data_IF_390088773819
#
_entry.id   IF_390088773819
#
_cell.length_a   1.000
_cell.length_b   1.000
_cell.length_c   1.000
_cell.angle_alpha   90.00
_cell.angle_beta   90.00
_cell.angle_gamma   90.00
#
_symmetry.space_group_name_H-M   'P 1'
#
loop_
_entity.id
_entity.type
_entity.pdbx_description
1 polymer ?
#
# COMPACT_ATOMS: atom_id res chain seq x y z
N UNK A 1 31.44 37.66 -22.20
CA UNK A 1 31.32 36.87 -20.69
C UNK A 1 29.91 36.10 -21.44
N UNK A 2 30.45 34.91 -21.59
CA UNK A 2 29.54 34.03 -22.18
C UNK A 2 28.79 32.61 -21.09
N UNK A 3 27.24 32.82 -21.39
CA UNK A 3 26.14 32.37 -20.41
C UNK A 3 26.67 30.56 -19.97
N UNK A 4 26.84 30.29 -19.38
CA UNK A 4 26.61 28.84 -18.62
C UNK A 4 25.97 27.82 -19.06
N UNK A 5 25.71 27.05 -20.13
CA UNK A 5 24.72 25.94 -20.43
C UNK A 5 24.88 25.33 -18.99
N UNK A 6 23.10 25.38 -18.99
CA UNK A 6 22.56 24.26 -17.60
C UNK A 6 22.84 22.87 -18.20
N UNK A 7 22.89 21.92 -17.47
CA UNK A 7 23.36 20.57 -18.02
C UNK A 7 21.75 19.42 -18.30
N UNK A 8 21.58 19.73 -19.53
CA UNK A 8 20.29 18.96 -20.36
C UNK A 8 20.64 17.42 -19.87
N UNK A 9 20.75 16.93 -18.64
CA UNK A 9 20.48 15.41 -18.27
C UNK A 9 19.97 15.00 -17.29
N UNK A 10 19.26 15.86 -16.93
CA UNK A 10 17.88 15.29 -15.51
C UNK A 10 16.78 15.09 -16.72
N UNK A 11 16.11 15.69 -17.53
CA UNK A 11 15.15 15.56 -18.42
C UNK A 11 14.61 13.83 -18.89
N UNK A 12 15.69 13.09 -19.09
CA UNK A 12 15.67 12.12 -20.41
C UNK A 12 15.18 11.18 -19.01
N UNK A 13 15.39 11.05 -18.18
CA UNK A 13 15.65 9.47 -16.98
C UNK A 13 14.05 10.00 -16.08
N UNK A 14 13.22 10.78 -16.29
CA UNK A 14 11.66 11.03 -15.74
C UNK A 14 10.99 10.87 -16.79
N UNK A 15 11.46 10.35 -18.08
CA UNK A 15 10.98 9.75 -19.10
C UNK A 15 10.57 8.41 -18.55
N UNK A 16 11.27 7.58 -18.02
CA UNK A 16 11.11 5.82 -17.80
C UNK A 16 10.39 5.55 -17.22
N UNK A 17 9.57 6.63 -16.09
CA UNK A 17 8.55 6.69 -14.75
C UNK A 17 7.33 6.67 -15.22
N UNK A 18 7.39 7.11 -16.65
CA UNK A 18 5.73 7.27 -17.41
C UNK A 18 5.42 6.26 -17.63
N UNK A 19 5.95 5.28 -18.36
CA UNK A 19 5.49 3.97 -18.40
C UNK A 19 4.64 2.88 -17.30
N UNK A 20 5.68 3.30 -15.97
CA UNK A 20 5.38 2.60 -14.27
C UNK A 20 4.06 3.60 -14.45
N UNK A 21 4.31 4.65 -14.32
CA UNK A 21 3.04 5.31 -13.78
C UNK A 21 1.55 5.29 -14.49
N UNK A 22 1.97 5.09 -16.00
CA UNK A 22 0.73 4.95 -16.88
C UNK A 22 0.01 3.15 -17.12
N UNK A 23 0.56 2.02 -16.91
CA UNK A 23 0.67 0.96 -17.22
C UNK A 23 -0.19 0.12 -15.73
N UNK A 24 -0.60 0.95 -14.64
CA UNK A 24 -1.24 0.55 -13.81
C UNK A 24 -2.20 1.26 -12.89
N UNK A 25 -3.20 2.11 -13.55
CA UNK A 25 -4.39 2.32 -13.03
C UNK A 25 -5.16 1.90 -11.95
N UNK A 26 -5.05 0.20 -11.76
CA UNK A 26 -5.54 -0.57 -10.83
C UNK A 26 -4.69 -0.72 -9.76
N UNK A 27 -3.62 -0.51 -9.34
CA UNK A 27 -3.04 -0.63 -8.43
C UNK A 27 -2.31 0.06 -7.59
N UNK A 28 -2.68 1.08 -7.62
CA UNK A 28 -2.05 2.37 -6.50
C UNK A 28 -2.53 2.52 -5.15
N UNK A 29 -2.29 2.05 -4.14
CA UNK A 29 -2.40 1.95 -2.95
C UNK A 29 -1.79 3.41 -2.31
N UNK A 30 -1.27 3.20 -0.79
CA UNK A 30 -0.61 3.54 -0.08
C UNK A 30 1.00 2.91 -0.20
N UNK A 31 1.92 3.64 -0.39
CA UNK A 31 3.34 2.95 -0.97
C UNK A 31 3.45 2.19 0.22
N UNK A 32 4.68 1.22 -0.48
CA UNK A 32 4.89 0.03 0.90
C UNK A 32 5.62 0.66 1.84
N UNK A 33 6.28 2.08 2.25
CA UNK A 33 6.38 2.07 3.17
C UNK A 33 5.25 2.64 4.32
N UNK A 34 4.24 3.31 3.97
CA UNK A 34 2.67 3.01 4.50
C UNK A 34 2.55 1.70 5.46
N UNK A 35 2.19 0.55 4.24
CA UNK A 35 1.76 -0.44 4.32
C UNK A 35 2.39 -1.22 5.85
N UNK A 36 4.34 -1.39 5.56
CA UNK A 36 5.06 -1.71 6.55
C UNK A 36 4.72 -1.25 7.80
N UNK A 37 4.60 0.37 7.81
CA UNK A 37 4.38 1.07 8.69
C UNK A 37 3.08 -0.02 9.73
N UNK A 38 2.37 0.07 9.10
CA UNK A 38 0.82 -0.73 9.50
C UNK A 38 0.66 -2.34 9.91
N UNK A 39 1.86 -2.76 9.42
CA UNK A 39 2.41 -4.41 9.85
C UNK A 39 3.33 -3.62 11.20
N UNK A 40 4.18 -3.09 11.35
CA UNK A 40 4.83 -2.78 12.60
C UNK A 40 3.83 -2.29 13.41
N UNK A 41 2.63 -1.64 13.46
CA UNK A 41 1.27 -1.22 14.34
C UNK A 41 0.71 -2.53 14.63
N UNK A 42 0.68 -3.51 13.87
CA UNK A 42 -0.04 -4.14 14.54
C UNK A 42 0.90 -5.49 15.33
N UNK A 43 2.27 -5.14 14.99
CA UNK A 43 3.25 -6.04 16.32
C UNK A 43 3.53 -5.61 17.31
N UNK A 44 3.45 -4.01 17.70
CA UNK A 44 3.48 -3.87 18.97
C UNK A 44 2.43 -2.22 19.17
N UNK A 45 1.45 -2.33 18.80
CA UNK A 45 0.82 -1.09 19.50
C UNK A 45 -1.04 -1.77 19.17
N UNK A 46 -0.87 -2.58 18.14
CA UNK A 46 -2.60 -2.89 17.99
C UNK A 46 -2.90 -4.31 18.70
N UNK A 47 -3.99 -3.60 19.23
CA UNK A 47 -4.57 -4.94 20.68
C UNK A 47 -5.32 -6.08 19.58
N UNK A 48 -4.39 -7.22 18.99
CA UNK A 48 -5.26 -8.19 18.16
C UNK A 48 -5.95 -9.17 19.66
N UNK A 49 -6.94 -9.56 19.35
CA UNK A 49 -7.32 -9.80 20.19
C UNK A 49 -7.00 -11.28 20.30
N UNK A 50 -6.68 -12.18 19.39
CA UNK A 50 -6.39 -13.78 19.53
C UNK A 50 -4.91 -13.83 19.89
N UNK A 51 -4.69 -14.26 21.24
CA UNK A 51 -3.64 -14.29 21.58
C UNK A 51 -2.93 -15.16 20.61
N UNK A 52 -2.96 -16.03 19.87
CA UNK A 52 -2.53 -16.70 18.95
C UNK A 52 -1.69 -15.93 17.74
N UNK A 53 -2.42 -15.18 17.24
CA UNK A 53 -1.92 -14.41 16.15
C UNK A 53 -1.05 -13.28 17.26
N UNK A 54 -1.28 -12.63 17.96
CA UNK A 54 -0.13 -11.86 19.00
C UNK A 54 1.28 -12.87 18.91
N UNK A 55 1.25 -14.01 19.18
CA UNK A 55 2.66 -14.62 19.78
C UNK A 55 2.74 -14.82 18.34
N UNK A 56 2.10 -15.32 16.97
CA UNK A 56 2.88 -15.49 15.68
C UNK A 56 3.48 -14.06 15.07
N UNK A 57 2.87 -13.17 15.39
CA UNK A 57 3.15 -11.78 14.50
C UNK A 57 4.70 -11.62 15.48
N UNK A 58 4.39 -11.92 16.87
CA UNK A 58 6.12 -11.71 17.07
C UNK A 58 7.27 -12.30 17.03
N UNK A 59 6.83 -13.84 16.86
CA UNK A 59 7.69 -14.66 16.52
C UNK A 59 8.73 -14.75 15.39
N UNK A 60 7.61 -13.99 14.23
CA UNK A 60 7.88 -13.60 12.59
C UNK A 60 7.46 -12.47 12.62
N UNK A 61 8.36 -10.83 13.22
CA UNK A 61 7.84 -10.07 12.30
C UNK A 61 7.95 -9.53 11.22
N UNK A 62 9.20 -10.16 10.30
CA UNK A 62 9.81 -9.62 9.26
C UNK A 62 8.51 -10.21 8.18
N UNK A 63 8.23 -11.50 8.41
CA UNK A 63 7.02 -12.38 7.16
C UNK A 63 6.11 -11.26 7.97
N UNK A 64 5.58 -10.84 9.00
CA UNK A 64 4.32 -10.02 8.98
C UNK A 64 4.74 -8.48 7.98
N UNK A 65 5.91 -7.86 8.21
CA UNK A 65 5.85 -6.76 7.53
C UNK A 65 6.29 -6.89 5.87
N UNK A 66 6.64 -8.41 5.76
CA UNK A 66 7.14 -8.54 4.15
C UNK A 66 5.57 -9.17 3.26
N UNK A 67 4.57 -9.37 4.31
CA UNK A 67 3.69 -10.10 3.63
C UNK A 67 2.57 -8.62 3.21
N UNK A 68 2.67 -7.58 4.10
CA UNK A 68 2.37 -6.03 4.18
C UNK A 68 2.48 -5.39 3.16
N UNK A 69 3.70 -5.97 1.87
CA UNK A 69 4.08 -5.38 0.53
C UNK A 69 3.81 -6.66 -0.89
N UNK A 70 3.20 -7.46 -0.36
CA UNK A 70 2.71 -8.36 -1.33
C UNK A 70 1.85 -8.44 -2.20
N UNK A 71 0.70 -7.79 -1.55
CA UNK A 71 -0.30 -7.09 -2.43
C UNK A 71 0.32 -5.93 -4.16
N UNK A 72 0.92 -4.99 -3.78
CA UNK A 72 1.71 -4.16 -4.71
C UNK A 72 2.70 -5.21 -5.42
N UNK A 73 2.74 -6.21 -5.48
CA UNK A 73 3.64 -7.20 -6.25
C UNK A 73 2.42 -6.92 -8.05
N UNK A 74 1.14 -6.65 -7.59
CA UNK A 74 0.43 -6.13 -8.87
C UNK A 74 0.84 -4.97 -9.86
N UNK A 75 1.79 -4.27 -9.33
CA UNK A 75 2.24 -2.91 -10.18
C UNK A 75 3.41 -3.62 -11.18
N UNK A 76 3.98 -4.86 -10.46
CA UNK A 76 5.12 -5.56 -11.54
C UNK A 76 4.57 -7.20 -12.17
N UNK A 77 3.66 -6.95 -12.37
CA UNK A 77 2.85 -8.45 -12.58
C UNK A 77 3.12 -8.40 -14.27
N UNK A 78 2.46 -7.63 -14.60
CA UNK A 78 3.00 -7.53 -16.38
C UNK A 78 3.81 -7.49 -17.02
N UNK A 79 4.90 -6.69 -16.50
CA UNK A 79 6.36 -6.75 -16.65
C UNK A 79 7.11 -7.99 -16.49
N UNK A 80 6.67 -8.72 -15.48
CA UNK A 80 6.91 -10.09 -14.88
C UNK A 80 6.20 -11.81 -15.80
N UNK A 81 5.51 -10.74 -16.87
CA UNK A 81 4.48 -11.91 -17.62
C UNK A 81 3.77 -12.67 -16.91
N UNK A 82 3.33 -12.30 -15.45
CA UNK A 82 2.84 -12.90 -13.73
C UNK A 82 1.41 -12.44 -14.28
N UNK A 83 0.07 -12.40 -14.98
CA UNK A 83 -1.46 -11.68 -14.93
C UNK A 83 -1.87 -12.11 -13.56
N UNK A 84 -1.69 -13.15 -13.37
CA UNK A 84 -2.15 -13.95 -11.88
C UNK A 84 -2.10 -12.76 -11.30
N UNK A 85 -0.86 -12.40 -11.01
CA UNK A 85 -0.66 -11.55 -9.65
C UNK A 85 -1.18 -9.78 -9.49
N UNK A 86 -2.22 -9.70 -10.66
CA UNK A 86 -2.69 -8.25 -10.77
C UNK A 86 -3.88 -8.24 -10.04
N UNK A 87 -4.49 -9.68 -9.33
CA UNK A 87 -5.62 -9.94 -8.84
C UNK A 87 -5.34 -9.73 -7.02
N UNK A 88 -3.66 -9.32 -7.05
CA UNK A 88 -3.94 -9.41 -5.63
C UNK A 88 -4.45 -8.54 -4.35
N UNK A 89 -4.72 -7.75 -4.93
CA UNK A 89 -5.67 -6.97 -4.08
C UNK A 89 -7.72 -7.32 -4.07
N UNK A 90 -7.69 -8.43 -3.99
CA UNK A 90 -9.01 -9.15 -3.91
C UNK A 90 -9.14 -9.91 -2.95
N UNK A 91 -9.95 -9.99 -2.25
CA UNK A 91 -10.28 -10.59 -1.43
C UNK A 91 -10.12 -12.18 -1.65
N UNK A 92 -10.65 -12.73 -2.75
CA UNK A 92 -10.87 -14.38 -2.98
C UNK A 92 -8.75 -14.73 -3.06
N UNK A 93 -7.75 -13.41 -3.15
CA UNK A 93 -6.67 -14.45 -2.96
C UNK A 93 -6.03 -14.40 -1.68
N UNK A 94 -6.34 -13.39 -0.67
CA UNK A 94 -6.50 -13.33 0.81
C UNK A 94 -6.90 -15.08 1.24
N UNK A 95 -7.99 -15.39 0.03
CA UNK A 95 -8.78 -16.72 1.12
C UNK A 95 -7.58 -18.01 0.76
N UNK A 96 -6.83 -17.59 -0.94
CA UNK A 96 -6.13 -18.40 -1.37
C UNK A 96 -4.54 -18.79 -0.63
N UNK A 97 -4.60 -17.72 -0.52
CA UNK A 97 -3.05 -17.27 0.71
C UNK A 97 -3.52 -18.19 1.71
N UNK A 98 -4.35 -18.13 2.55
CA UNK A 98 -4.50 -18.68 4.10
C UNK A 98 -5.10 -20.30 3.70
N UNK A 99 -5.46 -20.50 2.39
CA UNK A 99 -5.54 -21.71 2.07
C UNK A 99 -4.16 -22.85 1.71
N UNK A 100 -3.51 -21.91 1.65
CA UNK A 100 -2.01 -22.11 1.28
C UNK A 100 -0.76 -21.91 2.04
N UNK A 101 -1.19 -21.38 3.11
CA UNK A 101 -0.46 -21.45 4.40
C UNK A 101 -0.36 -22.41 5.18
N UNK A 102 0.81 -23.13 5.09
CA UNK A 102 0.84 -24.13 6.28
C UNK A 102 1.70 -24.16 7.58
N UNK A 103 2.67 -23.22 7.54
CA UNK A 103 3.13 -22.96 8.60
C UNK A 103 3.14 -21.71 9.32
N UNK A 104 3.99 -21.28 10.63
CA UNK A 104 3.38 -20.09 11.28
C UNK A 104 4.81 -19.14 10.67
N UNK A 105 5.55 -19.18 9.45
CA UNK A 105 5.73 -18.36 9.23
C UNK A 105 4.43 -17.43 7.66
N UNK A 106 4.44 -18.64 6.74
CA UNK A 106 3.74 -18.45 5.45
C UNK A 106 2.58 -17.25 6.20
N UNK A 107 1.61 -18.16 7.50
CA UNK A 107 0.68 -17.56 8.05
C UNK A 107 1.07 -16.20 9.01
N UNK A 108 2.24 -16.30 9.30
CA UNK A 108 2.57 -14.85 9.33
C UNK A 108 2.88 -13.61 7.93
N UNK A 109 3.57 -14.27 7.07
CA UNK A 109 3.06 -13.40 5.96
C UNK A 109 1.57 -13.27 5.44
N UNK A 110 0.88 -14.09 5.61
CA UNK A 110 -0.99 -14.03 5.39
C UNK A 110 -1.75 -12.51 6.33
N UNK A 111 -0.86 -12.50 7.78
CA UNK A 111 -1.11 -11.70 8.68
C UNK A 111 -0.78 -10.60 8.02
N UNK A 112 0.11 -10.09 7.31
CA UNK A 112 0.90 -9.00 6.53
C UNK A 112 0.25 -8.38 5.78
N UNK A 113 -0.65 -9.52 4.70
CA UNK A 113 -1.42 -9.49 3.61
C UNK A 113 -2.53 -8.71 3.73
N UNK A 114 -3.19 -9.72 4.78
CA UNK A 114 -4.58 -8.95 5.51
C UNK A 114 -4.57 -7.42 5.94
N UNK A 115 -3.41 -7.14 6.54
CA UNK A 115 -3.00 -5.87 7.07
C UNK A 115 -3.23 -5.09 5.81
N UNK A 116 -2.67 -4.86 4.50
CA UNK A 116 -2.12 -4.24 3.49
C UNK A 116 -3.84 -4.05 3.02
N UNK A 117 -4.43 -5.19 2.64
CA UNK A 117 -5.83 -4.92 2.38
C UNK A 117 -7.00 -4.26 3.21
N UNK A 118 -6.64 -4.12 4.63
CA UNK A 118 -7.85 -3.63 5.31
C UNK A 118 -7.33 -2.10 5.44
N UNK A 119 -5.99 -1.85 5.26
CA UNK A 119 -5.52 -0.29 5.22
C UNK A 119 -5.99 0.09 3.62
N UNK A 120 -6.08 -0.58 2.46
CA UNK A 120 -6.57 0.24 1.51
C UNK A 120 -7.69 0.19 1.65
N UNK A 121 -8.61 -0.33 2.05
CA UNK A 121 -10.29 0.35 2.44
C UNK A 121 -10.15 1.59 2.97
N UNK A 122 -9.14 1.73 3.36
CA UNK A 122 -9.17 3.49 4.35
C UNK A 122 -8.84 4.22 2.90
N UNK A 123 -7.86 3.93 2.56
CA UNK A 123 -6.62 4.29 1.54
C UNK A 123 -7.15 4.41 0.35
N UNK A 124 -7.90 4.19 -0.55
CA UNK A 124 -8.75 3.80 -1.66
C UNK A 124 -10.39 4.53 -1.89
N UNK A 125 -10.76 4.01 -0.39
CA UNK A 125 -12.12 4.73 -0.36
C UNK A 125 -12.36 6.43 0.29
N UNK A 126 -11.19 6.43 0.95
CA UNK A 126 -11.13 8.10 1.57
C UNK A 126 -10.29 8.46 1.59
N UNK A 127 -8.83 8.25 1.94
CA UNK A 127 -7.52 8.68 1.90
C UNK A 127 -7.47 9.40 0.63
N UNK A 128 -7.01 8.85 -0.61
CA UNK A 128 -7.16 9.40 -1.81
C UNK A 128 -8.32 10.15 -2.75
N UNK A 129 -9.06 9.98 -2.37
CA UNK A 129 -10.65 10.66 -2.95
C UNK A 129 -10.51 12.30 -2.00
N UNK A 130 -10.02 11.74 -0.62
CA UNK A 130 -10.17 13.02 0.09
C UNK A 130 -9.14 14.36 -0.33
N UNK A 131 -7.58 13.82 -1.05
CA UNK A 131 -6.95 14.35 -1.45
C UNK A 131 -7.07 14.92 -3.39
N UNK A 132 -7.62 14.02 -3.99
CA UNK A 132 -7.76 14.62 -5.18
C UNK A 132 -8.43 15.68 -5.32
N UNK A 133 -9.52 15.29 -4.61
CA UNK A 133 -10.56 17.13 -4.40
C UNK A 133 -9.82 18.36 -3.67
N UNK A 134 -8.70 17.92 -2.67
CA UNK A 134 -8.23 19.10 -2.28
C UNK A 134 -6.96 19.52 -3.14
N UNK A 135 -5.94 18.80 -3.84
CA UNK A 135 -5.05 19.38 -4.50
C UNK A 135 -5.19 19.46 -6.06
N UNK A 136 -5.75 18.54 -6.53
CA UNK A 136 -6.02 18.31 -8.06
C UNK A 136 -6.81 17.93 -8.66
N UNK A 137 -7.80 18.05 -9.80
CA UNK A 137 -8.49 17.14 -10.30
C UNK A 137 -8.13 16.05 -11.32
N UNK A 138 -6.91 15.82 -11.17
CA UNK A 138 -6.14 14.59 -11.94
C UNK A 138 -6.37 13.43 -10.94
N UNK A 139 -6.68 12.58 -11.29
CA UNK A 139 -7.30 11.28 -10.31
C UNK A 139 -5.76 10.13 -10.64
N UNK A 140 -4.91 10.33 -11.04
CA UNK A 140 -3.72 9.16 -10.99
C UNK A 140 -2.82 10.04 -11.11
N UNK A 141 -1.98 11.38 -10.80
CA UNK A 141 -1.21 12.15 -10.61
C UNK A 141 -1.42 13.01 -8.81
N UNK A 142 -2.73 12.52 -8.35
CA UNK A 142 -2.58 12.81 -7.34
C UNK A 142 -2.29 11.93 -6.57
N UNK A 143 -3.14 10.43 -7.11
CA UNK A 143 -2.90 9.71 -5.84
C UNK A 143 -1.81 8.96 -5.79
N UNK A 144 -0.67 8.94 -7.02
CA UNK A 144 0.56 8.55 -6.91
C UNK A 144 0.81 9.77 -5.68
N UNK A 145 1.11 10.77 -6.45
CA UNK A 145 1.66 11.72 -5.63
C UNK A 145 1.45 11.87 -4.09
N UNK A 146 0.09 11.90 -3.59
CA UNK A 146 -0.37 11.72 -2.07
C UNK A 146 0.22 10.49 -1.26
N UNK A 147 0.48 9.28 -2.20
CA UNK A 147 0.58 8.07 -1.49
C UNK A 147 2.57 8.69 -1.12
N UNK A 148 3.23 8.35 -2.30
CA UNK A 148 4.42 8.51 -2.12
C UNK A 148 4.69 9.64 -1.20
N UNK A 149 4.15 10.45 -1.01
CA UNK A 149 4.09 11.72 0.22
C UNK A 149 4.04 11.49 1.42
N UNK A 150 2.97 10.31 1.39
CA UNK A 150 2.39 9.65 2.41
C UNK A 150 3.74 8.46 2.87
N UNK A 151 4.32 8.17 2.47
CA UNK A 151 5.56 7.30 2.18
C UNK A 151 7.04 7.49 3.25
N UNK A 152 7.01 8.73 2.68
CA UNK A 152 8.17 9.97 2.76
C UNK A 152 7.77 10.52 4.42
N UNK A 153 6.51 10.64 4.85
CA UNK A 153 5.63 10.88 6.18
C UNK A 153 6.36 10.11 7.22
N UNK A 154 6.07 8.89 6.78
CA UNK A 154 6.63 7.57 7.71
C UNK A 154 7.97 6.90 7.90
N UNK A 155 8.75 6.89 6.48
CA UNK A 155 9.86 6.58 6.48
C UNK A 155 10.66 6.99 7.66
N UNK A 156 10.84 7.82 7.96
CA UNK A 156 11.64 8.02 9.53
C UNK A 156 11.02 6.82 10.83
N UNK A 157 10.00 6.31 10.63
CA UNK A 157 9.28 5.74 11.62
C UNK A 157 9.70 4.08 11.13
N UNK A 158 9.92 3.81 10.40
CA UNK A 158 10.07 2.16 9.62
C UNK A 158 11.65 1.59 10.17
N UNK A 159 11.36 0.18 11.18
CA UNK A 159 12.84 -0.28 11.58
C UNK A 159 13.60 -1.19 10.26
N UNK A 160 12.49 -1.26 8.92
CA UNK A 160 13.09 -2.45 8.23
C UNK A 160 12.83 -1.33 6.82
N UNK A 161 13.63 -1.96 5.69
CA UNK A 161 13.07 -0.87 4.46
C UNK A 161 12.20 -1.52 3.71
N UNK A 162 11.04 -1.87 2.95
CA UNK A 162 10.31 -2.55 2.49
C UNK A 162 10.95 -3.35 1.27
N UNK A 163 11.97 -2.94 0.25
CA UNK A 163 12.61 -3.53 -0.62
C UNK A 163 13.69 -4.96 0.09
N UNK A 164 14.42 -4.38 1.36
CA UNK A 164 15.12 -5.84 1.69
C UNK A 164 14.27 -6.40 2.46
N UNK A 165 12.89 -6.52 2.73
CA UNK A 165 11.85 -7.30 3.62
C UNK A 165 11.67 -8.40 2.29
N UNK A 166 11.31 -7.79 1.13
CA UNK A 166 10.87 -8.56 0.44
C UNK A 166 12.28 -9.44 -0.21
N UNK A 167 13.41 -8.97 -0.32
CA UNK A 167 14.58 -9.87 -0.79
C UNK A 167 14.62 -11.30 0.06
N UNK A 168 14.93 -10.63 1.36
CA UNK A 168 15.23 -11.37 2.77
C UNK A 168 14.25 -12.83 3.07
N UNK A 169 13.23 -12.36 2.76
CA UNK A 169 12.14 -13.19 2.84
C UNK A 169 11.66 -13.71 1.56
N UNK A 170 11.94 -13.68 0.27
CA UNK A 170 11.61 -14.26 -1.18
C UNK A 170 11.36 -15.76 -0.72
N UNK A 171 12.54 -16.53 -0.04
CA UNK A 171 12.44 -18.48 -0.19
C UNK A 171 11.11 -18.49 0.77
N UNK A 172 10.39 -17.71 1.29
CA UNK A 172 9.38 -18.11 1.89
C UNK A 172 7.67 -17.60 1.12
N UNK A 173 8.09 -16.30 0.57
CA UNK A 173 7.00 -15.44 0.01
C UNK A 173 6.68 -16.56 -1.66
N UNK A 174 8.03 -16.50 -2.69
CA UNK A 174 7.84 -17.10 -3.78
C UNK A 174 6.61 -18.24 -4.02
N UNK A 175 7.49 -19.31 -3.21
CA UNK A 175 6.56 -20.33 -3.17
C UNK A 175 5.33 -20.73 -2.50
N UNK A 176 4.99 -19.87 -1.60
CA UNK A 176 3.40 -19.38 -1.17
C UNK A 176 2.70 -18.44 -1.98
N UNK A 177 3.23 -17.89 -2.73
CA UNK A 177 2.39 -16.98 -3.57
C UNK A 177 2.12 -17.85 -4.83
N UNK A 178 3.47 -18.51 -5.40
CA UNK A 178 3.21 -19.44 -6.46
C UNK A 178 1.91 -20.45 -6.28
N UNK A 179 2.44 -20.74 -5.30
CA UNK A 179 0.79 -21.76 -4.98
C UNK A 179 -0.52 -21.22 -4.97
N UNK A 180 -0.55 -20.19 -4.05
CA UNK A 180 -2.27 -19.61 -3.85
C UNK A 180 -2.44 -18.55 -5.13
N UNK A 181 -1.69 -18.15 -6.36
CA UNK A 181 -1.97 -17.37 -7.29
C UNK A 181 -2.05 -18.58 -9.01
N UNK A 182 -1.77 -19.58 -8.83
CA UNK A 182 -1.25 -20.65 -9.58
C UNK A 182 -0.63 -20.14 -10.86
N UNK A 183 0.85 -19.45 -10.59
CA UNK A 183 1.56 -18.59 -11.27
C UNK A 183 3.35 -19.03 -11.12
N UNK A 184 3.65 -19.35 -12.06
CA UNK A 184 4.82 -19.68 -12.12
C UNK A 184 6.12 -19.21 -10.79
N UNK A 185 6.56 -20.13 -9.94
CA UNK A 185 7.49 -19.89 -8.95
C UNK A 185 8.59 -18.53 -9.57
N UNK A 186 9.29 -18.50 -10.40
CA UNK A 186 10.37 -17.84 -11.75
C UNK A 186 9.28 -16.64 -11.96
N UNK A 187 8.49 -16.40 -12.34
CA UNK A 187 7.53 -15.48 -12.69
C UNK A 187 7.30 -14.47 -11.22
N UNK A 188 6.78 -15.06 -10.17
CA UNK A 188 6.61 -14.56 -9.00
C UNK A 188 8.00 -13.61 -8.52
N UNK A 189 9.10 -14.49 -8.02
CA UNK A 189 10.27 -14.02 -8.19
C UNK A 189 10.71 -12.96 -8.83
N UNK A 190 10.49 -13.17 -10.03
CA UNK A 190 11.13 -11.59 -11.04
C UNK A 190 10.18 -10.61 -10.79
N UNK A 191 8.73 -10.83 -10.19
CA UNK A 191 7.69 -10.01 -10.44
C UNK A 191 8.29 -9.25 -8.73
N UNK A 192 8.11 -9.92 -7.36
CA UNK A 192 9.09 -9.04 -6.37
C UNK A 192 10.33 -8.70 -6.61
N UNK A 193 11.13 -9.22 -7.20
CA UNK A 193 12.39 -9.06 -7.51
C UNK A 193 12.40 -7.38 -7.98
N UNK A 194 11.59 -7.47 -9.22
CA UNK A 194 11.28 -6.16 -9.98
C UNK A 194 11.08 -4.54 -8.88
N UNK A 195 9.91 -5.28 -8.32
CA UNK A 195 9.06 -4.43 -6.95
C UNK A 195 10.78 -4.03 -6.33
N UNK A 196 10.91 -4.52 -5.41
CA UNK A 196 12.29 -4.35 -4.17
C UNK A 196 13.51 -3.72 -5.35
N UNK A 197 13.42 -3.83 -6.41
CA UNK A 197 14.42 -2.75 -7.20
C UNK A 197 13.71 -1.36 -7.65
N UNK A 198 12.53 -1.65 -7.79
CA UNK A 198 11.19 0.25 -8.18
C UNK A 198 11.53 0.79 -6.85
N UNK A 199 11.50 0.11 -5.78
CA UNK A 199 11.21 0.76 -4.65
C UNK A 199 12.78 1.52 -4.12
N UNK A 200 13.76 0.42 -4.59
CA UNK A 200 15.12 1.13 -4.29
C UNK A 200 15.81 2.43 -4.89
N UNK A 201 15.16 1.97 -6.26
CA UNK A 201 15.38 3.27 -7.20
C UNK A 201 14.38 4.76 -6.87
N UNK A 202 13.19 4.48 -6.71
CA UNK A 202 12.32 5.17 -6.02
C UNK A 202 12.66 5.91 -4.73
N UNK A 203 13.65 5.25 -3.81
CA UNK A 203 13.95 6.33 -2.56
C UNK A 203 15.35 6.88 -3.29
N UNK A 204 16.31 6.49 -4.09
CA UNK A 204 17.79 6.96 -4.21
C UNK A 204 17.16 7.96 -4.98
N UNK A 205 16.50 8.40 -6.02
CA UNK A 205 15.61 9.19 -6.93
C UNK A 205 15.56 10.48 -6.37
N UNK A 206 14.83 10.35 -4.57
CA UNK A 206 14.65 11.70 -3.56
C UNK A 206 12.88 11.86 -4.54
N UNK A 207 12.59 11.29 -5.40
CA UNK A 207 11.15 12.01 -5.87
C UNK A 207 9.93 12.10 -4.75
N UNK A 208 9.61 10.84 -4.01
CA UNK A 208 8.53 10.61 -2.76
C UNK A 208 9.16 12.12 -1.81
N UNK A 209 10.71 12.28 -1.65
CA UNK A 209 10.84 14.06 -0.92
C UNK A 209 10.54 14.99 -1.12
N UNK A 210 10.84 14.81 -2.70
CA UNK A 210 10.46 16.19 -3.16
C UNK A 210 8.73 16.58 -3.26
N UNK A 211 7.60 15.48 -3.48
CA UNK A 211 6.55 15.53 -3.98
C UNK A 211 5.96 15.64 -2.17
N UNK A 212 6.70 14.90 -1.28
CA UNK A 212 6.33 15.51 0.10
C UNK A 212 6.25 16.42 0.88
N UNK A 213 7.23 17.94 -0.10
CA UNK A 213 7.97 19.22 0.42
C UNK A 213 6.28 19.82 -0.47
N UNK A 214 6.25 19.39 -1.72
CA UNK A 214 5.40 20.05 -2.55
C UNK A 214 4.10 20.42 -1.94
N UNK A 215 4.05 18.79 -1.29
CA UNK A 215 2.29 18.66 -0.68
C UNK A 215 2.30 19.51 0.71
N UNK A 216 3.68 19.90 1.39
CA UNK A 216 3.36 20.94 2.57
C UNK A 216 3.53 21.98 2.02
N UNK A 217 3.82 22.09 0.95
CA UNK A 217 3.97 24.13 0.10
C UNK A 217 2.61 24.26 -0.02
N UNK A 218 1.81 22.98 -1.27
CA UNK A 218 0.55 23.55 -1.52
C UNK A 218 -0.43 23.19 0.13
N UNK A 219 -0.58 22.38 0.83
CA UNK A 219 -1.82 22.20 2.05
C UNK A 219 -0.63 22.11 3.49
N UNK A 220 -0.52 23.15 3.76
CA UNK A 220 -0.04 23.89 5.34
C UNK A 220 -1.08 22.53 6.38
N UNK A 221 -1.70 21.69 6.14
CA UNK A 221 -2.53 20.92 6.93
C UNK A 221 -2.12 19.58 6.80
N UNK A 222 -1.59 19.17 5.53
CA UNK A 222 -1.16 18.04 5.16
C UNK A 222 -0.65 17.25 5.87
N UNK A 223 0.30 17.10 6.67
CA UNK A 223 0.60 16.34 7.92
C UNK A 223 0.05 15.92 9.10
N UNK A 224 -1.37 17.22 9.35
CA UNK A 224 -2.01 16.62 10.18
C UNK A 224 -3.00 15.47 9.77
N UNK A 225 -3.33 15.94 8.58
CA UNK A 225 -3.87 14.82 7.71
C UNK A 225 -3.74 13.57 7.91
N UNK A 226 -2.13 13.19 7.82
CA UNK A 226 -1.38 12.23 7.33
C UNK A 226 -1.81 11.05 8.85
N UNK A 227 -1.37 12.35 9.78
CA UNK A 227 -1.38 11.68 10.73
C UNK A 227 -2.86 11.42 11.41
N UNK A 228 -4.13 12.23 10.86
CA UNK A 228 -4.90 11.52 11.19
C UNK A 228 -5.73 10.33 10.87
N UNK A 229 -5.28 10.07 9.49
CA UNK A 229 -5.47 8.54 9.19
C UNK A 229 -4.61 7.93 9.00
N UNK A 230 -3.34 7.65 9.73
CA UNK A 230 -2.57 6.96 9.91
C UNK A 230 -3.13 6.47 11.09
N UNK A 231 -3.60 7.34 12.14
CA UNK A 231 -4.29 7.10 13.61
C UNK A 231 -5.22 6.29 13.18
N UNK A 232 -6.14 6.71 12.38
CA UNK A 232 -7.62 6.23 12.35
C UNK A 232 -7.44 4.48 11.52
N UNK A 233 -6.31 4.47 10.85
CA UNK A 233 -6.47 2.96 9.83
C UNK A 233 -5.39 2.21 11.48
N UNK A 234 -4.69 2.48 11.97
CA UNK A 234 -4.50 1.61 12.96
C UNK A 234 -5.22 1.35 13.92
N UNK A 235 -6.22 2.26 14.39
CA UNK A 235 -7.48 1.59 14.86
C UNK A 235 -8.35 0.68 14.59
N UNK A 236 -8.61 0.65 13.17
CA UNK A 236 -9.08 -0.47 12.50
C UNK A 236 -8.77 -1.58 12.29
N UNK A 237 -7.01 -1.42 12.47
CA UNK A 237 -6.49 -2.83 12.35
C UNK A 237 -7.08 -3.73 13.74
N UNK A 238 -7.57 -3.49 14.72
CA UNK A 238 -8.01 -4.12 15.30
C UNK A 238 -9.11 -5.67 15.05
N UNK A 239 -10.05 -5.17 13.64
CA UNK A 239 -10.95 -6.11 12.85
C UNK A 239 -10.08 -7.19 12.57
N UNK A 240 -8.78 -7.14 12.09
CA UNK A 240 -8.40 -8.01 11.34
C UNK A 240 -9.04 -9.70 11.92
N UNK A 241 -8.94 -9.84 12.76
CA UNK A 241 -9.55 -11.07 13.56
C UNK A 241 -10.95 -11.52 12.74
N UNK A 242 -11.42 -10.70 12.56
CA UNK A 242 -13.08 -11.11 11.68
C UNK A 242 -12.47 -11.42 10.10
N UNK A 243 -11.69 -10.41 9.96
CA UNK A 243 -11.23 -10.90 8.37
C UNK A 243 -10.82 -12.14 8.15
N UNK A 244 -9.52 -12.69 9.15
CA UNK A 244 -9.45 -13.84 9.24
C UNK A 244 -10.18 -15.24 9.44
N UNK A 245 -11.25 -14.55 10.19
CA UNK A 245 -12.50 -15.72 10.40
C UNK A 245 -13.23 -15.96 9.48
N UNK A 246 -13.04 -14.95 8.40
CA UNK A 246 -13.75 -15.38 6.73
C UNK A 246 -14.91 -14.55 6.67
N UNK A 247 -15.09 -13.38 7.66
CA UNK A 247 -16.12 -12.20 7.15
C UNK A 247 -14.84 -11.41 6.20
N UNK A 248 -15.97 -10.73 5.67
CA UNK A 248 -15.75 -10.15 4.44
C UNK A 248 -15.78 -8.85 4.51
N UNK A 249 -15.16 -7.39 4.66
CA UNK A 249 -15.41 -6.30 5.08
C UNK A 249 -16.35 -5.81 4.00
N UNK A 250 -17.43 -4.85 4.28
CA UNK A 250 -18.38 -4.04 3.12
C UNK A 250 -17.65 -3.17 2.06
N UNK A 251 -16.33 -3.17 2.14
CA UNK A 251 -15.85 -2.62 1.20
C UNK A 251 -14.56 -3.11 0.37
N UNK A 252 -14.49 -2.50 -0.67
CA UNK A 252 -13.19 -2.98 -1.57
C UNK A 252 -11.89 -2.71 -1.37
N UNK A 253 -11.25 -3.41 -1.50
CA UNK A 253 -9.32 -3.14 -1.39
C UNK A 253 -9.01 -2.35 -2.15
N UNK A 254 -9.55 -2.70 -3.51
CA UNK A 254 -9.12 -2.34 -5.00
C UNK A 254 -9.84 -0.72 -4.81
N UNK A 255 -9.29 -0.32 -6.06
CA UNK A 255 -9.86 1.20 -6.35
C UNK A 255 -10.96 1.30 -7.07
N UNK A 256 -12.26 1.76 -6.12
CA UNK A 256 -13.63 1.05 -7.13
C UNK A 256 -13.41 2.54 -8.51
N UNK A 257 -13.95 1.89 -9.29
CA UNK A 257 -14.39 2.78 -10.78
C UNK A 257 -14.74 4.06 -10.81
N UNK A 258 -14.53 5.54 -10.88
CA UNK A 258 -14.77 6.72 -10.93
C UNK A 258 -16.19 6.81 -11.01
N UNK A 259 -17.24 6.25 -11.62
CA UNK A 259 -18.50 5.64 -11.71
C UNK A 259 -18.74 5.72 -10.39
N UNK A 260 -18.39 4.71 -9.60
CA UNK A 260 -18.52 4.35 -8.33
C UNK A 260 -18.61 5.59 -7.06
N UNK A 261 -17.20 6.35 -7.12
CA UNK A 261 -16.70 7.41 -6.53
C UNK A 261 -17.53 8.48 -6.50
N UNK A 262 -18.56 8.41 -7.31
CA UNK A 262 -19.66 9.88 -7.29
C UNK A 262 -20.33 10.02 -6.19
N UNK A 263 -20.69 8.90 -5.18
CA UNK A 263 -21.32 9.33 -3.98
C UNK A 263 -20.81 9.98 -2.94
N UNK A 264 -19.38 10.16 -3.64
CA UNK A 264 -18.91 11.14 -2.55
C UNK A 264 -19.14 12.88 -2.98
N UNK A 265 -19.77 12.92 -3.85
CA UNK A 265 -19.53 13.90 -4.75
C UNK A 265 -20.44 15.35 -4.07
N UNK A 266 -21.16 15.10 -2.96
CA UNK A 266 -21.87 15.92 -2.44
C UNK A 266 -21.16 16.76 -1.24
N UNK A 267 -19.91 16.46 -0.39
CA UNK A 267 -19.80 16.33 0.69
C UNK A 267 -19.13 17.95 0.67
N UNK A 268 -19.74 19.14 1.32
CA UNK A 268 -19.48 20.28 1.65
C UNK A 268 -17.54 20.69 1.54
N UNK A 269 -16.89 21.39 0.75
CA UNK A 269 -15.73 21.89 1.38
C UNK A 269 -14.99 21.96 2.33
N UNK A 270 -15.87 22.21 2.89
CA UNK A 270 -15.54 22.52 4.74
C UNK A 270 -15.27 21.07 5.64
N UNK A 271 -16.05 20.42 5.04
CA UNK A 271 -15.72 18.85 5.83
C UNK A 271 -14.56 18.04 5.11
N UNK A 272 -14.48 18.33 3.75
CA UNK A 272 -13.25 17.95 2.92
C UNK A 272 -11.84 18.52 3.60
N UNK A 273 -12.23 19.71 4.08
CA UNK A 273 -10.98 20.47 4.70
C UNK A 273 -10.60 19.96 5.98
N UNK A 274 -11.64 18.89 6.52
CA UNK A 274 -11.33 18.66 7.92
C UNK A 274 -10.59 17.53 7.80
N UNK A 275 -11.49 16.03 7.35
CA UNK A 275 -11.28 15.02 6.90
C UNK A 275 -12.26 14.55 6.90
N UNK A 276 -12.46 13.40 5.82
CA UNK A 276 -13.80 12.67 5.35
C UNK A 276 -14.37 11.98 6.81
N UNK A 277 -15.52 11.38 7.27
CA UNK A 277 -15.87 10.75 8.60
C UNK A 277 -15.63 9.52 8.14
N UNK A 278 -14.37 8.66 8.74
CA UNK A 278 -14.40 6.93 8.08
C UNK A 278 -15.21 6.15 9.11
N UNK A 279 -15.31 5.18 8.47
CA UNK A 279 -16.19 4.21 8.95
C UNK A 279 -15.75 3.76 10.30
N UNK A 280 -16.26 3.43 11.53
CA UNK A 280 -15.90 3.03 12.81
C UNK A 280 -15.83 1.43 12.36
N UNK A 281 -16.82 0.74 11.61
CA UNK A 281 -16.24 -1.20 11.19
C UNK A 281 -16.45 -0.71 9.96
N UNK A 282 -15.44 -1.12 9.29
CA UNK A 282 -15.30 -1.92 8.11
C UNK A 282 -15.91 -3.22 7.41
N UNK A 283 -16.76 -3.92 8.22
CA UNK A 283 -17.49 -4.71 8.31
C UNK A 283 -19.06 -4.72 7.56
N UNK A 284 -19.74 -2.93 8.32
CA UNK A 284 -20.89 -2.60 8.17
C UNK A 284 -20.77 -1.77 6.88
N UNK A 285 -21.62 -1.83 5.62
CA UNK A 285 -21.51 -0.26 5.16
C UNK A 285 -22.54 0.39 5.09
N UNK A 286 -22.14 1.56 5.77
CA UNK A 286 -23.18 2.86 6.13
C UNK A 286 -23.17 3.29 5.38
#
# INVERSE_FOLDING_TARGET
MSPAALPRRASSRLLWLLPLLLTSGDALAWGLYTHVYFAQLLLWAVPLADPALRRLARRHPRKVMAGACLPDVALTARGASAEALTRSHRWPQLHALMDAARGDQEKAVVLGYASHLMADIIAHNHFVPAHERLWFESDITTHVAVEWAMDRHVAAQLFCRPANLLEETAPTLVPLMAEAFQCPAERVGKALSTLAHGERWLRGSHLHAGLYHAARLVDRRVQRRFNLYLAHTGRRLVQLGRLLDGELPGWAAEVEPLAARTRIGSAPTRVLRACLPLPEDLFLRT
#
